data_IF_347118332312
#
_entry.id   IF_347118332312
#
_cell.length_a   1.000
_cell.length_b   1.000
_cell.length_c   1.000
_cell.angle_alpha   90.00
_cell.angle_beta   90.00
_cell.angle_gamma   90.00
#
_symmetry.space_group_name_H-M   'P 1'
#
loop_
_entity.id
_entity.type
_entity.pdbx_description
1 polymer ?
#
# COMPACT_ATOMS: atom_id res chain seq x y z
N UNK A 1 0.07 -13.68 2.73
CA UNK A 1 -0.74 -14.68 3.60
C UNK A 1 -2.30 -14.72 3.57
N UNK A 2 -2.92 -13.93 3.31
CA UNK A 2 -4.26 -14.09 3.34
C UNK A 2 -4.50 -14.47 1.65
N UNK A 3 -4.49 -13.24 0.96
CA UNK A 3 -4.74 -13.40 -0.56
C UNK A 3 -3.84 -14.37 -1.42
N UNK A 4 -2.70 -14.41 -1.24
CA UNK A 4 -1.47 -14.64 -2.04
C UNK A 4 -0.90 -16.34 -1.50
N UNK A 5 -1.16 -16.83 -0.15
CA UNK A 5 -0.42 -17.94 0.44
C UNK A 5 -2.07 -18.92 0.68
N UNK A 6 -3.32 -17.76 0.62
CA UNK A 6 -4.24 -19.09 1.11
C UNK A 6 -4.48 -19.09 2.65
N UNK A 7 -3.66 -18.28 3.84
CA UNK A 7 -3.83 -18.41 4.90
C UNK A 7 -5.01 -18.11 5.61
N UNK A 8 -4.78 -19.05 6.73
CA UNK A 8 -6.39 -19.12 7.38
C UNK A 8 -6.25 -17.72 8.00
N UNK A 9 -7.43 -17.02 8.33
CA UNK A 9 -7.96 -16.19 9.17
C UNK A 9 -7.02 -15.57 10.37
N UNK A 10 -7.09 -17.20 10.89
CA UNK A 10 -6.59 -17.65 12.86
C UNK A 10 -4.92 -17.31 12.12
N UNK A 11 -4.04 -17.48 11.39
CA UNK A 11 -2.60 -17.73 11.24
C UNK A 11 -2.45 -15.75 10.69
N UNK A 12 -3.09 -15.23 10.25
CA UNK A 12 -3.23 -13.93 9.96
C UNK A 12 -3.33 -13.16 11.57
N UNK A 13 -4.56 -13.95 12.25
CA UNK A 13 -4.78 -13.02 13.23
C UNK A 13 -3.15 -12.95 14.32
N UNK A 14 -2.70 -14.13 14.25
CA UNK A 14 -1.45 -14.62 15.09
C UNK A 14 -0.34 -13.63 14.38
N UNK A 15 -0.41 -14.05 12.92
CA UNK A 15 0.71 -12.90 12.55
C UNK A 15 0.51 -11.35 12.73
N UNK A 16 -0.35 -10.78 12.99
CA UNK A 16 -1.05 -9.69 13.50
C UNK A 16 -0.47 -9.68 14.68
N UNK A 17 -0.93 -9.86 15.82
CA UNK A 17 -0.97 -9.99 17.03
C UNK A 17 0.64 -9.79 17.57
N UNK A 18 1.41 -10.94 17.00
CA UNK A 18 3.35 -11.07 16.93
C UNK A 18 3.97 -9.75 16.41
N UNK A 19 3.79 -9.23 15.29
CA UNK A 19 4.51 -8.35 14.33
C UNK A 19 3.66 -6.77 14.07
N UNK A 20 2.69 -6.86 14.16
CA UNK A 20 1.93 -5.36 14.44
C UNK A 20 1.64 -5.05 16.04
N UNK A 21 1.72 -6.50 17.19
CA UNK A 21 1.76 -6.05 18.34
C UNK A 21 0.20 -5.47 18.66
N UNK A 22 -0.94 -6.11 17.94
CA UNK A 22 -2.01 -5.74 17.42
C UNK A 22 -2.90 -6.38 18.57
N UNK A 23 -3.65 -5.88 19.36
CA UNK A 23 -4.80 -6.90 20.25
C UNK A 23 -5.86 -8.18 19.17
N UNK A 24 -6.62 -8.74 19.93
CA UNK A 24 -7.16 -9.60 19.32
C UNK A 24 -8.61 -8.77 18.02
N UNK A 25 -9.07 -7.93 18.90
CA UNK A 25 -9.98 -7.18 18.56
C UNK A 25 -9.20 -6.35 17.56
N UNK A 26 -8.42 -5.94 17.26
CA UNK A 26 -7.44 -4.76 16.29
C UNK A 26 -7.17 -5.60 15.13
N UNK A 27 -6.63 -7.03 15.32
CA UNK A 27 -6.20 -8.06 14.29
C UNK A 27 -7.52 -8.78 13.48
N UNK A 28 -8.44 -8.85 14.33
CA UNK A 28 -10.08 -9.45 13.63
C UNK A 28 -10.48 -7.94 12.79
N UNK A 29 -10.48 -6.72 13.43
CA UNK A 29 -10.80 -5.64 12.42
C UNK A 29 -9.99 -5.28 11.00
N UNK A 30 -8.57 -5.46 11.46
CA UNK A 30 -7.38 -5.55 10.15
C UNK A 30 -8.10 -6.80 9.27
N UNK A 31 -8.19 -7.80 9.43
CA UNK A 31 -8.63 -8.89 8.75
C UNK A 31 -9.71 -8.46 7.59
N UNK A 32 -10.75 -8.24 8.73
CA UNK A 32 -11.83 -7.73 7.82
C UNK A 32 -11.74 -7.03 6.96
N UNK A 33 -11.28 -5.48 6.91
CA UNK A 33 -11.10 -4.68 5.81
C UNK A 33 -9.94 -4.94 5.38
N UNK A 34 -8.77 -5.90 5.17
CA UNK A 34 -8.33 -6.77 4.06
C UNK A 34 -9.13 -7.62 3.57
N UNK A 35 -10.03 -8.02 3.46
CA UNK A 35 -11.09 -9.60 3.41
C UNK A 35 -11.59 -8.56 2.54
N UNK A 36 -12.42 -7.53 2.72
CA UNK A 36 -13.56 -6.76 1.69
C UNK A 36 -13.05 -6.50 0.91
N UNK A 37 -13.92 -6.76 0.00
CA UNK A 37 -14.28 -6.33 -1.74
C UNK A 37 -13.75 -5.27 -2.39
N UNK A 38 -14.00 -4.52 -1.11
CA UNK A 38 -13.99 -3.17 -1.86
C UNK A 38 -13.01 -2.21 -1.17
N UNK A 39 -12.68 -3.03 -0.45
CA UNK A 39 -11.47 -2.12 0.77
C UNK A 39 -9.91 -2.59 0.65
N UNK A 40 -10.21 -4.09 0.07
CA UNK A 40 -8.66 -4.94 0.15
C UNK A 40 -7.68 -4.45 -0.41
N UNK A 41 -7.81 -3.89 -1.27
CA UNK A 41 -6.52 -3.52 -2.40
C UNK A 41 -6.25 -2.11 -1.76
N UNK A 42 -6.86 -0.81 -0.57
CA UNK A 42 -6.43 0.25 0.05
C UNK A 42 -5.27 0.16 0.62
N UNK A 43 -4.96 -1.22 1.25
CA UNK A 43 -3.82 -1.37 1.73
C UNK A 43 -2.69 -1.66 0.94
N UNK A 44 -2.70 -2.25 0.16
CA UNK A 44 -1.44 -2.58 -1.04
C UNK A 44 -1.17 -1.13 -1.94
N UNK A 45 -2.48 0.16 -1.98
CA UNK A 45 -2.05 0.70 -2.97
C UNK A 45 -1.66 1.85 -2.06
N UNK A 46 -1.38 2.08 -1.00
CA UNK A 46 -0.57 2.86 -0.70
C UNK A 46 0.97 2.49 -0.72
N UNK A 47 1.17 1.34 -0.20
CA UNK A 47 2.52 1.31 -0.54
C UNK A 47 2.87 1.09 -1.86
N UNK A 48 2.37 0.67 -2.78
CA UNK A 48 2.70 0.45 -3.99
C UNK A 48 2.85 2.11 -4.88
N UNK A 49 1.95 3.34 -4.13
CA UNK A 49 2.21 4.58 -4.88
C UNK A 49 3.02 5.03 -4.49
N UNK A 50 3.16 4.67 -3.12
CA UNK A 50 4.89 5.67 -2.40
C UNK A 50 5.84 4.79 -3.59
N UNK A 51 6.29 3.84 -3.59
CA UNK A 51 7.26 3.27 -4.36
C UNK A 51 7.11 3.88 -6.11
N UNK A 52 5.65 4.30 -6.20
CA UNK A 52 5.49 4.72 -7.69
C UNK A 52 5.87 6.47 -7.57
N UNK A 53 5.57 7.23 -6.84
CA UNK A 53 5.96 8.57 -5.99
C UNK A 53 7.67 8.47 -5.99
N UNK A 54 7.96 7.54 -5.06
CA UNK A 54 9.45 7.39 -4.60
C UNK A 54 10.33 7.63 -6.45
N UNK A 55 10.14 6.71 -7.10
CA UNK A 55 10.78 5.74 -7.96
C UNK A 55 10.44 7.11 -9.27
N UNK A 56 9.82 8.28 -9.40
CA UNK A 56 9.44 9.16 -10.22
C UNK A 56 10.10 10.39 -9.58
N UNK A 57 9.87 10.94 -8.77
CA UNK A 57 10.93 11.98 -7.84
C UNK A 57 11.97 11.41 -8.23
N UNK A 58 13.14 10.28 -7.85
CA UNK A 58 14.06 10.19 -7.83
C UNK A 58 14.95 11.37 -6.84
N UNK A 59 16.12 12.33 -7.40
CA UNK A 59 16.60 12.77 -6.47
C UNK A 59 16.59 14.41 -6.95
N UNK A 60 15.40 14.16 -7.43
CA UNK A 60 14.58 15.65 -8.45
C UNK A 60 13.84 16.45 -7.32
N UNK A 61 14.01 17.43 -6.43
CA UNK A 61 13.31 18.11 -5.42
C UNK A 61 12.10 18.74 -6.21
N UNK A 62 12.61 19.44 -7.51
CA UNK A 62 11.57 19.88 -8.15
C UNK A 62 9.89 19.12 -8.91
N UNK A 63 10.59 17.64 -8.75
CA UNK A 63 9.37 16.46 -9.28
C UNK A 63 8.58 16.63 -7.91
N UNK A 64 9.33 15.96 -6.38
CA UNK A 64 9.06 16.35 -5.32
C UNK A 64 7.94 17.87 -4.80
N UNK A 65 8.05 18.91 -5.31
CA UNK A 65 7.89 20.16 -5.19
C UNK A 65 6.15 20.30 -5.87
N UNK A 66 6.54 19.46 -7.31
CA UNK A 66 5.06 19.18 -8.10
C UNK A 66 4.65 18.39 -7.80
N UNK A 67 4.57 17.43 -6.72
CA UNK A 67 3.64 16.02 -6.22
C UNK A 67 3.07 17.26 -5.29
N UNK A 68 2.94 17.75 -4.75
CA UNK A 68 3.10 18.49 -3.16
C UNK A 68 1.87 19.41 -3.37
N UNK A 69 2.51 19.97 -4.84
CA UNK A 69 1.60 21.74 -5.58
C UNK A 69 0.79 21.47 -6.32
N UNK A 70 1.03 20.54 -7.28
CA UNK A 70 0.11 20.05 -8.46
C UNK A 70 -0.56 19.42 -8.66
N UNK A 71 -1.58 18.89 -8.89
CA UNK A 71 -2.57 17.60 -9.42
C UNK A 71 -1.90 16.75 -10.17
N UNK A 72 -1.39 15.32 -10.07
CA UNK A 72 -0.83 14.71 -10.91
C UNK A 72 -1.40 13.58 -11.04
N UNK A 73 -1.81 13.40 -12.43
CA UNK A 73 -1.94 11.87 -12.06
C UNK A 73 -1.44 11.04 -12.64
N UNK A 74 -1.81 9.27 -11.78
CA UNK A 74 -1.53 8.15 -11.39
C UNK A 74 -0.48 8.04 -13.48
N UNK A 75 -1.18 8.17 -14.29
CA UNK A 75 -0.76 7.43 -15.93
C UNK A 75 0.60 8.69 -16.45
N UNK A 76 0.19 9.76 -15.90
CA UNK A 76 2.07 10.50 -15.48
C UNK A 76 2.85 10.47 -15.06
N UNK A 77 3.09 9.80 -13.67
CA UNK A 77 3.90 9.18 -13.29
C UNK A 77 4.48 7.74 -13.84
N UNK A 78 3.48 7.35 -14.58
CA UNK A 78 3.79 5.91 -15.33
C UNK A 78 4.42 6.25 -16.78
N UNK A 79 4.16 7.34 -17.37
CA UNK A 79 4.72 7.88 -19.17
C UNK A 79 5.84 8.56 -18.73
N UNK A 80 5.99 9.60 -17.58
CA UNK A 80 7.58 9.89 -17.76
C UNK A 80 8.00 8.99 -16.96
N UNK A 81 8.10 7.91 -16.37
CA UNK A 81 8.73 7.39 -15.67
C UNK A 81 9.64 5.68 -16.59
N UNK A 82 9.28 5.90 -18.04
CA UNK A 82 9.85 4.68 -18.46
C UNK A 82 11.18 5.16 -19.70
N UNK A 83 12.22 5.46 -19.62
CA UNK A 83 13.35 5.09 -20.09
C UNK A 83 14.19 3.98 -19.18
N UNK A 84 14.53 2.96 -20.10
CA UNK A 84 15.01 2.24 -19.58
C UNK A 84 16.47 2.20 -20.33
#
# INVERSE_FOLDING_TARGET
>A
MLHQHGASRDEARAYLQRWRLFTREQAEQSIAFLTDPTWRAYASIYTLGRRLCESWVGDDLARLARLLCEQVAVSELQGEGVSA
#
